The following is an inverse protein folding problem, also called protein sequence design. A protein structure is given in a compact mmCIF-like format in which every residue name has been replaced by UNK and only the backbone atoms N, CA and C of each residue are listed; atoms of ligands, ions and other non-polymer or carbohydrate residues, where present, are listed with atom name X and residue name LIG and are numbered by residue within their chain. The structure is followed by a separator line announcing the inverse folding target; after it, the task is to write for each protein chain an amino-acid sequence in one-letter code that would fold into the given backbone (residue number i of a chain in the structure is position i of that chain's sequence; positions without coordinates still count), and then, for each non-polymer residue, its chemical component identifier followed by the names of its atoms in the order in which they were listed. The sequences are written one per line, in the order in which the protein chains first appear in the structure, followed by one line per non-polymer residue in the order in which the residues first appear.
data_IF_469295659487
#
_entry.id   IF_469295659487
#
_cell.length_a   1.000
_cell.length_b   1.000
_cell.length_c   1.000
_cell.angle_alpha   90.00
_cell.angle_beta   90.00
_cell.angle_gamma   90.00
#
_symmetry.space_group_name_H-M   'P 1'
#
loop_
_entity.id
_entity.type
_entity.pdbx_description
1 polymer ?
#
# COMPACT_ATOMS: atom_id res chain seq x y z
N UNK A 1 23.69 -0.03 8.20
CA UNK A 1 23.21 1.16 7.34
C UNK A 1 22.02 0.88 7.07
N UNK A 2 21.72 -0.38 5.92
CA UNK A 2 20.73 -0.67 5.37
C UNK A 2 18.91 -0.72 6.40
N UNK A 3 19.50 -1.48 7.13
CA UNK A 3 18.43 -2.05 8.50
C UNK A 3 17.92 -0.79 9.58
N UNK A 4 18.40 0.62 9.46
CA UNK A 4 17.98 1.83 9.84
C UNK A 4 17.18 2.80 8.89
N UNK A 5 17.59 2.65 7.56
CA UNK A 5 17.09 3.00 6.47
C UNK A 5 15.60 2.38 6.04
N UNK A 6 15.44 1.08 6.53
CA UNK A 6 14.06 0.53 6.54
C UNK A 6 13.15 0.34 7.55
N UNK A 7 13.35 1.19 8.76
CA UNK A 7 13.18 1.26 9.60
C UNK A 7 12.40 2.63 9.46
N UNK A 8 13.37 3.41 9.37
CA UNK A 8 12.94 4.89 8.94
C UNK A 8 11.73 4.84 7.64
N UNK A 9 11.90 4.17 6.52
CA UNK A 9 10.84 4.27 5.36
C UNK A 9 9.71 3.44 6.13
N UNK A 10 9.43 2.26 6.42
CA UNK A 10 8.45 2.32 7.20
C UNK A 10 7.80 3.03 7.72
N UNK A 11 8.23 3.85 9.37
CA UNK A 11 7.85 4.90 9.82
C UNK A 11 7.04 5.40 8.80
N UNK A 12 7.87 6.63 8.21
CA UNK A 12 7.57 7.21 6.88
C UNK A 12 6.16 6.80 6.42
N UNK A 13 6.27 5.70 6.27
CA UNK A 13 5.23 4.90 5.82
C UNK A 13 3.84 4.89 6.35
N UNK A 14 4.05 4.49 7.76
CA UNK A 14 3.56 4.02 8.54
C UNK A 14 2.89 5.55 8.90
N UNK A 15 3.61 6.44 9.14
CA UNK A 15 2.12 7.89 9.60
C UNK A 15 2.06 8.05 8.18
N UNK A 16 2.54 8.06 6.95
CA UNK A 16 1.37 8.40 5.63
C UNK A 16 0.29 7.68 6.10
N UNK A 17 0.32 6.21 6.44
CA UNK A 17 -0.41 5.50 5.92
C UNK A 17 -1.72 5.74 6.78
N UNK A 18 -1.44 5.84 8.27
CA UNK A 18 -2.06 7.02 9.48
C UNK A 18 -2.82 7.77 9.16
N UNK A 19 -2.07 8.62 8.24
CA UNK A 19 -3.17 10.07 8.14
C UNK A 19 -3.99 9.89 6.70
N UNK A 20 -3.12 9.38 5.51
CA UNK A 20 -4.05 9.54 4.43
C UNK A 20 -4.81 8.28 4.34
N UNK A 21 -5.08 7.44 4.78
CA UNK A 21 -5.48 5.68 4.80
C UNK A 21 -4.73 5.14 3.48
N UNK A 22 -3.72 5.34 2.98
CA UNK A 22 -3.04 4.68 1.80
C UNK A 22 -2.80 3.53 1.99
N UNK A 23 -2.23 2.71 2.87
CA UNK A 23 -1.54 1.69 3.18
C UNK A 23 -0.38 1.90 3.08
N UNK A 24 0.19 2.84 2.98
CA UNK A 24 1.96 3.36 2.83
C UNK A 24 2.41 2.85 1.30
N UNK A 25 1.70 1.82 0.99
CA UNK A 25 2.42 1.24 -0.27
C UNK A 25 3.31 2.53 -1.50
N UNK A 26 2.60 3.68 -1.60
CA UNK A 26 2.89 4.56 -2.13
C UNK A 26 4.30 5.38 -2.23
N UNK A 27 4.63 5.09 -1.22
CA UNK A 27 5.84 5.66 -0.01
C UNK A 27 7.33 4.64 -0.07
N UNK A 28 6.31 2.90 0.43
CA UNK A 28 7.67 1.96 0.18
C UNK A 28 7.58 1.61 -0.95
N UNK A 29 6.85 1.36 -1.88
CA UNK A 29 7.27 0.82 -3.24
C UNK A 29 8.03 1.88 -4.21
N UNK A 30 8.38 2.94 -3.98
CA UNK A 30 9.20 3.49 -4.75
C UNK A 30 10.64 3.52 -4.03
N UNK A 31 10.83 3.51 -2.40
CA UNK A 31 11.73 3.72 -1.83
C UNK A 31 12.60 2.36 -2.35
N UNK A 32 11.75 1.39 -1.73
CA UNK A 32 12.48 -0.04 -2.26
C UNK A 32 13.12 -0.33 -3.70
N UNK A 33 12.19 0.31 -4.81
CA UNK A 33 12.65 0.31 -5.95
C UNK A 33 14.14 0.65 -6.24
N UNK A 34 13.65 2.61 -5.54
CA UNK A 34 15.15 3.21 -5.91
C UNK A 34 16.20 3.85 -5.47
N UNK A 35 15.75 3.39 -4.00
CA UNK A 35 16.66 3.48 -2.98
C UNK A 35 17.69 1.69 -2.08
N UNK A 36 16.86 1.14 -2.12
CA UNK A 36 17.30 -0.40 -2.34
C UNK A 36 17.27 -1.57 -3.35
N UNK A 37 17.09 -1.04 -4.33
CA UNK A 37 16.84 -1.64 -5.39
C UNK A 37 16.18 -3.26 -5.79
N UNK A 38 15.22 -3.16 -5.04
CA UNK A 38 14.48 -4.52 -5.18
C UNK A 38 13.52 -4.32 -6.77
N UNK A 39 13.19 -5.16 -7.00
CA UNK A 39 13.01 -5.90 -8.37
C UNK A 39 11.11 -5.35 -8.17
N UNK A 40 10.74 -4.67 -9.38
CA UNK A 40 8.87 -4.10 -9.06
C UNK A 40 8.37 -5.59 -8.32
N UNK A 41 8.47 -6.72 -8.66
CA UNK A 41 7.59 -7.72 -7.73
C UNK A 41 8.27 -7.68 -6.57
N UNK A 42 9.43 -7.66 -5.90
CA UNK A 42 9.63 -7.66 -4.48
C UNK A 42 9.13 -6.32 -3.85
N UNK A 43 9.42 -5.69 -4.19
CA UNK A 43 8.43 -4.15 -3.54
C UNK A 43 7.27 -4.05 -3.30
N UNK A 44 6.97 -4.71 -4.32
CA UNK A 44 5.02 -5.43 -4.02
C UNK A 44 5.01 -5.69 -2.97
N UNK A 45 5.31 -7.16 -2.95
CA UNK A 45 4.93 -8.07 -2.32
C UNK A 45 5.64 -7.84 -0.78
N UNK A 46 6.99 -7.19 -0.73
CA UNK A 46 7.31 -6.57 0.62
C UNK A 46 6.32 -5.40 1.32
N UNK A 47 5.60 -4.61 0.53
CA UNK A 47 5.31 -3.85 0.59
C UNK A 47 3.44 -4.05 1.15
N UNK A 48 3.05 -5.68 0.37
CA UNK A 48 1.80 -6.24 0.70
C UNK A 48 2.08 -6.75 2.50
N UNK A 49 3.48 -7.24 2.58
CA UNK A 49 3.46 -8.17 3.52
C UNK A 49 3.37 -7.15 5.29
N UNK A 50 3.96 -6.24 4.93
CA UNK A 50 4.30 -5.33 5.48
C UNK A 50 2.44 -5.09 5.99
N UNK A 51 2.09 -4.30 5.18
CA UNK A 51 0.36 -3.99 5.34
C UNK A 51 -0.81 -4.64 6.21
N UNK A 52 -0.12 -6.20 6.28
CA UNK A 52 -1.24 -6.76 6.94
C UNK A 52 -0.85 -6.52 8.72
N UNK A 53 0.37 -7.59 8.96
CA UNK A 53 0.66 -6.43 10.35
C UNK A 53 1.87 -6.01 10.26
N UNK A 54 2.41 -4.61 10.97
CA UNK A 54 1.40 -4.10 11.55
C UNK A 54 0.80 -3.00 11.58
N UNK A 55 1.13 -2.49 10.60
CA UNK A 55 0.77 -0.93 10.02
C UNK A 55 -1.02 -1.06 9.83
N UNK A 56 -1.56 -2.02 9.51
CA UNK A 56 -2.73 -1.96 8.66
C UNK A 56 -3.90 -2.21 10.28
N UNK A 57 -3.71 -3.16 10.86
CA UNK A 57 -3.98 -3.34 12.48
C UNK A 57 -3.84 -1.84 13.48
N UNK A 58 -3.09 -1.46 13.58
CA UNK A 58 -2.32 -0.31 14.65
C UNK A 58 -3.20 0.28 14.16
N UNK A 59 -3.81 1.21 13.10
CA UNK A 59 -4.14 2.30 12.43
C UNK A 59 -5.02 2.02 12.63
N UNK A 60 -5.73 0.99 11.94
CA UNK A 60 -7.73 0.84 12.32
C UNK A 60 -8.19 0.39 13.47
N UNK A 61 -7.26 0.00 14.66
CA UNK A 61 -7.98 -0.18 15.77
C UNK A 61 -7.77 1.34 16.42
N UNK A 62 -6.83 2.28 15.89
CA UNK A 62 -7.23 3.63 16.31
C UNK A 62 -8.51 4.39 16.24
N UNK A 63 -8.45 3.94 14.50
CA UNK A 63 -10.30 4.93 13.97
C UNK A 63 -11.05 3.81 14.45
N UNK A 64 -11.31 2.96 14.73
CA UNK A 64 -12.35 2.15 15.50
C UNK A 64 -12.33 2.44 17.26
N UNK A 65 -11.80 2.47 17.61
CA UNK A 65 -11.72 3.33 19.05
C UNK A 65 -12.41 4.55 19.08
N UNK A 66 -11.64 5.53 18.18
CA UNK A 66 -12.43 6.87 17.46
C UNK A 66 -13.91 6.92 17.00
N UNK A 67 -14.72 6.01 17.11
CA UNK A 67 -15.70 5.41 16.47
C UNK A 67 -16.05 6.12 14.58
N UNK A 68 -14.60 6.08 13.98
CA UNK A 68 -14.81 6.21 12.95
C UNK A 68 -14.55 4.76 11.53
N UNK A 69 -15.11 4.02 12.28
CA UNK A 69 -14.84 2.44 11.56
C UNK A 69 -16.15 2.15 11.14
N UNK A 70 -17.13 2.31 10.06
CA UNK A 70 -18.15 1.47 9.93
C UNK A 70 -18.05 0.16 9.61
N UNK A 71 -17.95 -0.93 10.42
CA UNK A 71 -17.67 -2.03 10.71
C UNK A 71 -18.38 -3.15 9.36
N UNK A 72 -19.78 -3.08 9.49
CA UNK A 72 -20.49 -3.35 8.33
C UNK A 72 -19.80 -3.56 6.67
N UNK A 73 -19.36 -2.65 6.70
CA UNK A 73 -18.93 -2.26 5.11
C UNK A 73 -17.31 -2.86 5.10
N UNK A 74 -16.78 -2.92 6.32
CA UNK A 74 -15.24 -3.45 6.09
C UNK A 74 -15.67 -4.91 6.04
N UNK A 75 -16.51 -5.63 6.82
CA UNK A 75 -16.35 -7.02 6.50
C UNK A 75 -16.88 -7.43 5.33
N UNK A 76 -17.64 -6.79 4.53
CA UNK A 76 -17.60 -7.26 3.15
C UNK A 76 -17.01 -6.96 2.62
N UNK A 77 -16.44 -5.91 2.53
CA UNK A 77 -15.02 -4.81 2.01
C UNK A 77 -13.77 -6.31 1.98
N UNK A 78 -13.24 -6.76 2.88
CA UNK A 78 -12.50 -7.37 3.44
C UNK A 78 -12.70 -8.85 2.86
N UNK A 79 -14.04 -9.52 2.40
CA UNK A 79 -14.48 -10.80 1.78
C UNK A 79 -14.05 -10.25 0.48
N UNK A 80 -14.45 -9.18 -0.70
CA UNK A 80 -13.66 -8.68 -1.98
C UNK A 80 -12.43 -8.84 -1.73
N UNK A 81 -11.75 -7.85 -0.79
CA UNK A 81 -10.31 -7.44 -0.90
C UNK A 81 -9.33 -9.05 -0.35
N UNK A 82 -10.04 -10.17 0.29
CA UNK A 82 -9.02 -11.17 0.71
C UNK A 82 -9.20 -11.83 -0.81
N UNK A 83 -10.24 -12.34 -1.69
CA UNK A 83 -9.84 -13.02 -3.08
C UNK A 83 -9.43 -12.02 -4.07
N UNK A 84 -9.90 -10.72 -4.36
CA UNK A 84 -9.24 -9.66 -5.41
C UNK A 84 -7.72 -9.45 -5.04
N UNK A 85 -7.31 -9.47 -3.98
CA UNK A 85 -6.02 -9.25 -3.90
C UNK A 85 -4.89 -10.70 -4.02
N UNK A 86 -5.45 -11.66 -3.88
CA UNK A 86 -4.81 -12.70 -4.49
C UNK A 86 -4.86 -13.25 -5.95
N UNK A 87 -5.97 -12.79 -6.28
CA UNK A 87 -6.32 -12.69 -7.77
C UNK A 87 -5.67 -11.71 -8.39
N UNK A 88 -5.05 -10.54 -8.15
CA UNK A 88 -4.60 -9.32 -8.43
C UNK A 88 -2.71 -9.56 -8.17
N UNK A 89 -2.36 -10.67 -7.18
CA UNK A 89 -1.06 -10.76 -7.02
C UNK A 89 -1.11 -12.03 -8.05
N UNK A 90 -1.64 -12.81 -8.33
CA UNK A 90 -1.71 -14.16 -9.36
C UNK A 90 -1.41 -13.39 -10.25
N UNK A 91 -2.23 -12.16 -10.95
CA UNK A 91 -1.96 -11.74 -12.25
C UNK A 91 -0.32 -10.77 -12.46
N UNK A 92 -0.55 -9.59 -11.81
CA UNK A 92 0.98 -9.28 -11.41
C UNK A 92 1.94 -9.92 -11.21
N UNK A 93 1.93 -11.05 -11.04
CA UNK A 93 3.17 -11.54 -11.22
C UNK A 93 3.38 -12.21 -12.62
N UNK A 94 2.75 -12.13 -13.71
CA UNK A 94 2.91 -12.74 -14.57
C UNK A 94 3.09 -11.79 -15.70
N UNK A 95 3.09 -10.57 -14.83
CA UNK A 95 3.59 -8.88 -15.99
C UNK A 95 4.71 -8.78 -15.97
N UNK A 96 5.40 -8.34 -16.71
CA UNK A 96 7.27 -7.92 -16.66
C UNK A 96 6.61 -6.65 -15.64
N UNK A 97 7.98 -6.53 -15.02
CA UNK A 97 8.29 -5.65 -14.02
C UNK A 97 8.29 -4.14 -14.39
N UNK A 98 8.70 -3.79 -15.68
CA UNK A 98 8.69 -2.14 -16.34
C UNK A 98 7.04 -1.92 -16.75
N UNK A 99 6.59 -3.01 -17.04
CA UNK A 99 4.72 -2.37 -17.43
C UNK A 99 4.05 -2.31 -16.52
N UNK A 100 4.26 -3.16 -15.00
CA UNK A 100 3.91 -3.02 -13.59
C UNK A 100 4.49 -1.62 -13.04
N UNK A 101 5.42 -1.14 -13.22
CA UNK A 101 6.12 0.19 -12.86
C UNK A 101 5.15 1.57 -13.42
N UNK A 102 4.83 0.91 -15.08
CA UNK A 102 4.02 1.92 -15.74
C UNK A 102 2.82 2.22 -15.10
N UNK A 103 2.24 1.36 -14.91
CA UNK A 103 0.64 0.89 -14.80
C UNK A 103 0.63 1.29 -13.40
N UNK A 104 1.16 1.34 -12.35
CA UNK A 104 1.37 1.76 -11.12
C UNK A 104 1.72 3.47 -10.96
N UNK A 105 2.29 3.88 -12.16
CA UNK A 105 2.39 5.19 -11.96
C UNK A 105 1.28 6.19 -12.66
N UNK A 106 0.68 5.67 -13.51
CA UNK A 106 -0.16 6.41 -14.50
C UNK A 106 -1.54 6.09 -13.41
N UNK A 107 -1.83 4.83 -12.62
CA UNK A 107 -2.47 5.15 -11.51
C UNK A 107 -2.90 5.97 -10.55
N UNK A 108 -1.50 6.38 -10.13
CA UNK A 108 -1.19 7.04 -9.10
C UNK A 108 -1.36 8.80 -9.72
N UNK A 109 -0.97 9.06 -11.06
CA UNK A 109 -1.02 9.98 -11.52
C UNK A 109 -2.91 10.41 -11.71
N UNK A 110 -3.62 9.34 -11.88
CA UNK A 110 -4.96 9.54 -12.08
C UNK A 110 -5.59 9.91 -10.81
N UNK A 111 -4.84 8.76 -9.86
CA UNK A 111 -5.15 9.60 -8.16
C UNK A 111 -5.26 10.53 -8.31
N UNK A 112 -3.81 11.02 -8.26
CA UNK A 112 -3.48 12.34 -8.25
C UNK A 112 -4.16 13.87 -8.34
N UNK A 113 -4.56 13.25 -9.62
CA UNK A 113 -5.43 14.14 -10.72
C UNK A 113 -6.69 14.57 -9.89
N UNK A 114 -7.44 13.71 -9.74
CA UNK A 114 -8.64 13.38 -9.31
C UNK A 114 -9.01 13.83 -7.67
N UNK A 115 -7.97 13.78 -7.07
CA UNK A 115 -7.60 14.68 -5.81
C UNK A 115 -7.35 15.96 -5.43
N UNK A 116 -6.84 16.31 -6.58
CA UNK A 116 -6.87 18.40 -6.72
C UNK A 116 -7.73 18.70 -7.39
N UNK A 117 -8.33 18.05 -8.23
CA UNK A 117 -9.31 18.98 -9.03
C UNK A 117 -10.44 18.21 -9.11
N UNK A 118 -10.96 16.98 -8.17
CA UNK A 118 -11.88 16.46 -8.55
C UNK A 118 -12.99 17.25 -7.12
N UNK A 119 -14.18 16.89 -7.65
CA UNK A 119 -15.29 17.68 -6.51
C UNK A 119 -15.33 16.84 -5.44
#
# INVERSE_FOLDING_TARGET
MQLIAYVLVGLAAGIASGFFGIGGGIIMIPAFLFLFGLTQHQAQGTSLAIMIPPIGLLAAMRYYRAGNVKVSIAIFACIGFFFGGYLGAVLANHIPGPMMKKVFGVLMMIISVKLIFGK
#
